data_IF_581097170467
#
_entry.id   IF_581097170467
#
_cell.length_a   1.000
_cell.length_b   1.000
_cell.length_c   1.000
_cell.angle_alpha   90.00
_cell.angle_beta   90.00
_cell.angle_gamma   90.00
#
_symmetry.space_group_name_H-M   'P 1'
#
loop_
_entity.id
_entity.type
_entity.pdbx_description
1 polymer ?
#
# COMPACT_ATOMS: atom_id res chain seq x y z
N UNK A 1 -0.61 7.99 8.79
CA UNK A 1 0.71 7.54 9.45
C UNK A 1 2.33 7.44 8.78
N UNK A 2 2.47 7.41 7.74
CA UNK A 2 3.60 7.75 6.80
C UNK A 2 3.85 8.64 6.26
N UNK A 3 2.96 9.61 6.50
CA UNK A 3 3.33 11.20 5.86
C UNK A 3 4.11 11.81 7.30
N UNK A 4 2.88 11.42 8.74
CA UNK A 4 3.68 11.69 10.09
C UNK A 4 4.45 11.28 10.37
N UNK A 5 5.38 10.15 10.07
CA UNK A 5 6.73 9.81 10.04
C UNK A 5 7.71 10.55 9.45
N UNK A 6 7.25 10.76 7.88
CA UNK A 6 8.20 11.56 7.33
C UNK A 6 8.79 13.12 8.05
N UNK A 7 7.36 13.77 8.23
CA UNK A 7 7.30 15.15 8.65
C UNK A 7 8.13 15.12 10.58
N UNK A 8 8.03 13.97 11.19
CA UNK A 8 8.68 13.58 12.47
C UNK A 8 10.23 13.46 11.88
N UNK A 9 10.66 12.72 11.02
CA UNK A 9 11.98 12.41 10.95
C UNK A 9 12.48 13.93 10.28
N UNK A 10 12.26 15.28 9.34
CA UNK A 10 12.37 15.98 9.10
C UNK A 10 12.46 17.25 10.79
N UNK A 11 11.57 16.99 11.74
CA UNK A 11 11.67 17.91 12.38
C UNK A 11 13.02 17.47 13.41
N UNK A 12 13.62 16.18 13.39
CA UNK A 12 14.36 15.38 14.08
C UNK A 12 15.79 15.37 12.98
N UNK A 13 15.70 15.72 11.99
CA UNK A 13 16.87 15.90 11.30
C UNK A 13 17.36 14.83 10.60
N UNK A 14 16.64 13.68 10.51
CA UNK A 14 17.29 12.27 10.08
C UNK A 14 17.47 12.48 8.92
N UNK A 15 19.17 11.52 8.57
CA UNK A 15 19.03 11.14 7.14
C UNK A 15 19.66 10.17 6.50
N UNK A 16 19.17 9.78 5.46
CA UNK A 16 20.10 8.55 5.21
C UNK A 16 21.19 9.06 4.14
N UNK A 17 22.04 8.76 4.61
CA UNK A 17 23.24 8.51 3.48
C UNK A 17 23.89 10.52 3.49
N UNK A 18 23.24 11.20 4.49
CA UNK A 18 23.06 12.85 4.28
C UNK A 18 22.26 13.47 3.46
N UNK A 19 21.25 12.51 2.73
CA UNK A 19 20.06 13.16 2.55
C UNK A 19 18.72 13.33 3.38
N UNK A 20 17.84 14.37 3.52
CA UNK A 20 16.69 14.44 4.18
C UNK A 20 15.83 13.27 3.61
N UNK A 21 14.65 12.52 4.43
CA UNK A 21 13.95 11.62 3.87
C UNK A 21 12.84 13.17 3.35
N UNK A 22 12.12 13.09 1.71
CA UNK A 22 11.22 13.07 1.23
C UNK A 22 9.85 12.45 0.95
N UNK A 23 8.78 12.50 0.98
CA UNK A 23 7.65 12.29 0.17
C UNK A 23 7.80 13.08 -1.17
N UNK A 24 7.29 12.28 -2.34
CA UNK A 24 6.40 12.87 -3.61
C UNK A 24 5.62 12.56 -3.73
N UNK A 25 4.50 13.12 -3.79
CA UNK A 25 3.21 12.71 -4.18
C UNK A 25 3.06 13.56 -5.67
N UNK A 26 2.73 12.79 -6.49
CA UNK A 26 2.31 13.09 -8.19
C UNK A 26 0.43 13.45 -7.86
N UNK A 27 0.39 13.76 -8.65
CA UNK A 27 -1.15 13.67 -9.13
C UNK A 27 -1.20 13.14 -10.67
N UNK A 28 -2.07 12.39 -10.78
CA UNK A 28 -2.50 12.06 -12.01
C UNK A 28 -4.34 12.02 -12.18
N UNK A 29 -4.75 12.11 -13.51
CA UNK A 29 -5.80 12.17 -14.33
C UNK A 29 -6.61 10.62 -13.87
N UNK A 30 -6.24 9.38 -12.79
CA UNK A 30 -6.62 8.29 -12.89
C UNK A 30 -6.04 7.06 -13.81
N UNK A 31 -5.11 7.84 -14.72
CA UNK A 31 -4.55 6.41 -15.57
C UNK A 31 -3.55 5.94 -14.77
N UNK A 32 -3.34 5.01 -14.51
CA UNK A 32 -2.83 3.23 -14.02
C UNK A 32 -1.63 3.61 -14.90
N UNK A 33 -1.59 3.64 -16.07
CA UNK A 33 0.11 3.52 -16.91
C UNK A 33 0.84 4.73 -16.74
N UNK A 34 0.24 5.98 -16.33
CA UNK A 34 0.58 7.08 -16.36
C UNK A 34 1.42 7.09 -14.47
N UNK A 35 0.55 6.88 -13.59
CA UNK A 35 1.12 5.99 -12.00
C UNK A 35 1.84 5.63 -12.15
N UNK A 36 2.43 4.58 -12.71
CA UNK A 36 3.45 3.58 -12.93
C UNK A 36 5.09 4.13 -13.25
N UNK A 37 4.54 4.62 -14.73
CA UNK A 37 5.75 5.52 -15.53
C UNK A 37 6.15 6.44 -14.29
N UNK A 38 5.59 7.44 -14.04
CA UNK A 38 5.96 8.57 -13.12
C UNK A 38 6.77 7.77 -11.81
N UNK A 39 5.96 6.80 -11.48
CA UNK A 39 6.83 5.99 -10.14
C UNK A 39 8.42 5.32 -10.40
N UNK A 40 7.99 5.01 -11.91
CA UNK A 40 9.18 4.04 -12.36
C UNK A 40 10.32 5.26 -12.74
N UNK A 41 10.23 6.41 -12.84
CA UNK A 41 10.81 7.62 -13.72
C UNK A 41 11.74 8.23 -12.26
N UNK A 42 10.46 8.36 -11.04
CA UNK A 42 10.93 8.76 -10.21
C UNK A 42 11.89 7.61 -9.13
N UNK A 43 11.78 6.70 -9.31
CA UNK A 43 12.32 5.23 -8.68
C UNK A 43 13.50 5.72 -9.29
N UNK A 44 14.02 5.37 -10.75
CA UNK A 44 15.35 5.57 -11.36
C UNK A 44 16.35 6.66 -11.15
N UNK A 45 15.43 8.27 -10.31
CA UNK A 45 16.37 9.13 -9.80
C UNK A 45 16.73 9.10 -8.71
N UNK A 46 16.19 8.18 -7.82
CA UNK A 46 16.59 8.34 -6.60
C UNK A 46 16.99 7.29 -5.71
N UNK A 47 17.43 7.75 -4.23
CA UNK A 47 17.90 6.22 -3.81
C UNK A 47 16.84 6.05 -2.87
N UNK A 48 15.65 5.00 -3.17
CA UNK A 48 14.35 4.76 -2.78
C UNK A 48 14.32 3.71 -1.92
N UNK A 49 14.09 4.08 -0.65
CA UNK A 49 14.32 3.05 0.06
C UNK A 49 12.73 1.98 0.35
N UNK A 50 11.93 2.08 0.14
CA UNK A 50 10.54 1.63 -0.57
C UNK A 50 9.79 2.55 -0.79
N UNK A 51 8.65 1.78 -1.86
CA UNK A 51 7.15 2.34 -1.99
C UNK A 51 6.27 1.97 -0.89
N UNK A 52 5.63 2.71 -0.35
CA UNK A 52 4.62 2.48 0.68
C UNK A 52 3.37 2.77 0.46
N UNK A 53 2.13 1.94 0.83
CA UNK A 53 0.99 2.63 0.55
C UNK A 53 -0.03 2.23 -0.38
N UNK A 54 0.45 1.48 -1.50
CA UNK A 54 -0.03 1.32 -2.76
C UNK A 54 -1.65 0.38 -2.60
N UNK A 55 -2.27 0.97 -2.63
CA UNK A 55 -3.93 0.19 -2.32
C UNK A 55 -4.22 -1.17 -3.76
N UNK A 56 -4.09 -2.27 -2.92
CA UNK A 56 -3.78 -3.73 -4.22
C UNK A 56 -5.59 -3.85 -3.68
N UNK A 57 -6.30 -3.71 -4.81
CA UNK A 57 -7.43 -4.59 -5.16
C UNK A 57 -7.31 -5.71 -5.92
N UNK A 58 -7.93 -7.19 -5.31
CA UNK A 58 -8.22 -8.25 -5.96
C UNK A 58 -9.43 -8.29 -6.24
N UNK A 59 -10.04 -9.57 -6.89
CA UNK A 59 -11.07 -9.66 -7.61
C UNK A 59 -11.54 -11.42 -7.68
N UNK A 60 -10.44 -12.31 -7.01
CA UNK A 60 -10.62 -13.43 -7.11
C UNK A 60 -9.94 -14.01 -6.02
N UNK A 61 -8.80 -12.97 -4.59
CA UNK A 61 -8.90 -13.72 -3.74
C UNK A 61 -9.10 -14.02 -2.79
N UNK A 62 -9.88 -15.35 -2.61
CA UNK A 62 -10.64 -15.78 -1.41
C UNK A 62 -9.95 -16.00 0.12
N UNK A 63 -8.75 -16.29 -0.02
CA UNK A 63 -8.03 -16.50 1.46
C UNK A 63 -8.15 -15.92 2.65
N UNK A 64 -8.57 -16.64 3.67
CA UNK A 64 -9.12 -15.52 4.86
C UNK A 64 -7.88 -15.18 5.63
N UNK A 65 -6.39 -15.41 5.00
CA UNK A 65 -5.41 -14.72 5.70
C UNK A 65 -5.25 -13.23 5.75
N UNK A 66 -5.49 -12.70 3.82
CA UNK A 66 -5.38 -11.52 3.52
C UNK A 66 -6.67 -10.58 4.50
N UNK A 67 -7.44 -11.35 4.92
CA UNK A 67 -8.51 -10.21 5.79
C UNK A 67 -7.67 -9.33 7.11
N UNK A 68 -6.19 -10.11 7.68
CA UNK A 68 -5.82 -9.62 8.45
C UNK A 68 -4.65 -7.98 8.40
N UNK A 69 -5.88 -7.37 8.76
CA UNK A 69 -5.43 -5.74 8.27
C UNK A 69 -4.21 -5.20 8.74
N UNK A 70 -3.21 -6.39 9.80
CA UNK A 70 -1.89 -5.89 10.99
C UNK A 70 -1.01 -5.84 10.01
N UNK A 71 -0.89 -7.01 9.24
CA UNK A 71 -0.01 -7.42 7.48
C UNK A 71 -0.43 -6.98 6.49
N UNK A 72 -1.84 -6.62 6.32
CA UNK A 72 -2.26 -6.42 4.53
C UNK A 72 -3.15 -5.14 4.58
N UNK A 73 -2.63 -4.13 5.47
CA UNK A 73 -3.70 -2.47 5.33
C UNK A 73 -4.03 -1.95 4.35
N UNK A 74 -3.04 -2.61 3.56
CA UNK A 74 -3.82 -1.55 2.39
C UNK A 74 -4.27 -2.82 0.97
N UNK A 75 -4.39 -4.01 1.23
CA UNK A 75 -5.29 -5.06 0.65
C UNK A 75 -6.52 -5.13 0.76
N UNK A 76 -7.48 -4.44 -0.57
CA UNK A 76 -8.83 -4.70 -0.75
C UNK A 76 -9.46 -5.88 -1.87
N UNK A 77 -10.84 -6.21 -1.84
CA UNK A 77 -11.18 -7.27 -2.58
C UNK A 77 -12.69 -7.09 -2.63
N UNK A 78 -12.99 -7.12 -4.21
CA UNK A 78 -14.33 -7.37 -4.18
C UNK A 78 -15.23 -8.68 -3.84
N UNK A 79 -14.31 -9.56 -3.62
CA UNK A 79 -15.50 -11.00 -2.96
C UNK A 79 -14.79 -11.33 -1.74
N UNK A 80 -16.04 -12.35 -0.87
CA UNK A 80 -15.74 -12.85 0.17
C UNK A 80 -14.66 -13.47 0.50
N UNK A 81 -14.14 -13.86 1.71
CA UNK A 81 -13.65 -14.71 2.17
C UNK A 81 -14.31 -15.93 2.35
N UNK A 82 -13.09 -17.09 2.19
CA UNK A 82 -13.77 -18.22 2.03
C UNK A 82 -14.26 -18.45 3.91
N UNK A 83 -13.87 -18.02 4.81
CA UNK A 83 -14.66 -17.67 6.29
C UNK A 83 -16.19 -17.30 6.54
N UNK A 84 -16.26 -16.65 5.34
CA UNK A 84 -17.50 -16.12 5.20
C UNK A 84 -18.44 -17.44 4.97
N UNK A 85 -17.54 -18.18 3.60
CA UNK A 85 -18.22 -19.14 2.79
C UNK A 85 -18.19 -20.61 3.98
N UNK A 86 -17.68 -20.52 4.91
CA UNK A 86 -17.99 -21.66 5.76
C UNK A 86 -18.48 -21.13 6.65
N UNK A 87 -18.73 -20.16 7.54
CA UNK A 87 -19.55 -20.03 8.25
C UNK A 87 -21.69 -20.17 8.02
N UNK A 88 -21.51 -19.79 6.41
CA UNK A 88 -22.76 -19.54 5.91
C UNK A 88 -22.95 -21.06 6.03
N UNK A 89 -22.26 -22.00 5.15
CA UNK A 89 -22.20 -24.03 6.04
C UNK A 89 -22.57 -24.39 6.79
N UNK A 90 -22.17 -23.87 7.48
CA UNK A 90 -22.34 -24.53 9.02
C UNK A 90 -23.42 -23.83 9.78
N UNK A 91 -23.98 -22.63 9.01
CA UNK A 91 -25.59 -22.43 9.44
C UNK A 91 -26.77 -23.12 8.78
N UNK A 92 -26.33 -23.55 7.32
CA UNK A 92 -27.14 -24.11 6.37
C UNK A 92 -27.31 -25.62 7.29
N UNK A 93 -26.47 -26.50 7.81
CA UNK A 93 -26.39 -27.50 8.35
C UNK A 93 -26.90 -27.46 10.36
#
# INVERSE_FOLDING_TARGET
MFKSAIIVSQQYNMTVEGKLIESHSVQIGGNVIDAFSQTSNILSGSNIVGIVGIPVISYSATDPDLSHRNFYSNFYRTVPSDKTTVKALVKLF
#
